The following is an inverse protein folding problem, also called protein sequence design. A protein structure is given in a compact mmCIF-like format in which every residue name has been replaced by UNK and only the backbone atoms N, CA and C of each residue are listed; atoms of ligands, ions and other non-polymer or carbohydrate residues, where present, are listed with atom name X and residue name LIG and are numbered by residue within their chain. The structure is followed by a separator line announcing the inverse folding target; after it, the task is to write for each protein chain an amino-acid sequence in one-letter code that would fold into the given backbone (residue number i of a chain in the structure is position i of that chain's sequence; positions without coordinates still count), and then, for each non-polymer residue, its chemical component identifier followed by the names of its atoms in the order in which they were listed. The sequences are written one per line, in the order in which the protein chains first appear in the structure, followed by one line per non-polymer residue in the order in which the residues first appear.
data_IF_281872791596
#
_entry.id   IF_281872791596
#
_cell.length_a   1.000
_cell.length_b   1.000
_cell.length_c   1.000
_cell.angle_alpha   90.00
_cell.angle_beta   90.00
_cell.angle_gamma   90.00
#
_symmetry.space_group_name_H-M   'P 1'
#
loop_
_entity.id
_entity.type
_entity.pdbx_description
1 polymer ?
#
# COMPACT_ATOMS: atom_id res chain seq x y z
N UNK A 1 -3.09 25.50 -42.39
CA UNK A 1 -1.96 24.21 -42.39
C UNK A 1 -2.55 23.33 -41.13
N UNK A 2 -3.20 22.00 -40.95
CA UNK A 2 -3.10 21.54 -39.96
C UNK A 2 -1.57 21.26 -39.10
N UNK A 3 -1.77 21.76 -37.72
CA UNK A 3 -0.49 21.82 -37.04
C UNK A 3 -0.41 20.31 -36.02
N UNK A 4 0.54 20.26 -35.75
CA UNK A 4 1.18 18.77 -35.20
C UNK A 4 0.31 18.78 -33.67
N UNK A 5 -0.24 19.67 -33.04
CA UNK A 5 -1.02 19.55 -31.72
C UNK A 5 -2.84 19.41 -32.30
N UNK A 6 -2.83 19.16 -33.53
CA UNK A 6 -3.76 18.81 -34.17
C UNK A 6 -4.37 17.21 -34.53
N UNK A 7 -2.74 16.85 -34.40
CA UNK A 7 -2.40 15.18 -35.02
C UNK A 7 -2.88 14.38 -33.45
N UNK A 8 -2.63 15.19 -32.28
CA UNK A 8 -2.92 15.19 -30.75
C UNK A 8 -4.16 14.99 -30.19
N UNK A 9 -5.34 15.44 -30.79
CA UNK A 9 -6.45 16.07 -30.61
C UNK A 9 -7.10 14.62 -29.63
N UNK A 10 -7.12 14.04 -30.55
CA UNK A 10 -7.65 12.23 -29.65
C UNK A 10 -6.92 12.40 -28.30
N UNK A 11 -5.51 12.38 -28.22
CA UNK A 11 -4.82 12.28 -26.83
C UNK A 11 -4.52 13.18 -25.76
N UNK A 12 -4.81 14.23 -26.40
CA UNK A 12 -4.70 15.32 -25.88
C UNK A 12 -5.48 16.39 -24.70
N UNK A 13 -6.50 15.74 -24.54
CA UNK A 13 -7.37 15.99 -23.51
C UNK A 13 -7.70 17.46 -22.96
N UNK A 14 -8.12 18.18 -22.37
CA UNK A 14 -7.83 19.63 -21.89
C UNK A 14 -6.75 20.44 -22.54
N UNK A 15 -5.28 19.45 -22.20
CA UNK A 15 -4.48 20.24 -22.57
C UNK A 15 -4.69 20.58 -23.99
N UNK A 16 -4.64 20.36 -25.05
CA UNK A 16 -4.61 20.67 -26.44
C UNK A 16 -5.53 22.24 -26.75
N UNK A 17 -6.81 22.68 -25.75
CA UNK A 17 -6.93 24.03 -25.61
C UNK A 17 -5.92 24.69 -25.17
N UNK A 18 -5.46 24.49 -24.03
CA UNK A 18 -4.35 25.24 -23.45
C UNK A 18 -3.00 25.29 -23.77
N UNK A 19 -2.66 24.51 -24.49
CA UNK A 19 -1.12 24.75 -25.56
C UNK A 19 -1.56 25.58 -26.74
N UNK A 20 -2.98 25.60 -27.34
CA UNK A 20 -3.08 25.98 -28.17
C UNK A 20 -3.46 27.79 -27.95
N UNK A 21 -3.87 27.92 -26.72
CA UNK A 21 -3.96 29.34 -25.92
C UNK A 21 -2.28 30.14 -25.59
N UNK A 22 -1.58 29.27 -25.72
CA UNK A 22 -0.30 29.40 -25.36
C UNK A 22 0.60 29.73 -26.62
N UNK A 23 0.46 29.00 -27.30
CA UNK A 23 1.20 29.15 -29.37
C UNK A 23 0.52 30.35 -29.21
N UNK A 24 -0.73 31.04 -29.24
CA UNK A 24 -1.37 32.25 -29.68
C UNK A 24 -0.87 33.53 -29.15
N UNK A 25 -0.74 32.98 -27.38
CA UNK A 25 0.04 33.91 -26.85
C UNK A 25 1.74 34.62 -26.79
N UNK A 26 1.79 33.26 -26.98
CA UNK A 26 3.57 33.90 -27.68
C UNK A 26 3.81 33.81 -28.81
N UNK A 27 3.00 33.79 -29.65
CA UNK A 27 3.08 33.61 -31.33
C UNK A 27 4.13 32.78 -31.78
N UNK A 28 3.91 31.51 -31.05
CA UNK A 28 4.55 30.44 -31.30
C UNK A 28 4.19 29.76 -32.77
N UNK A 29 4.45 29.67 -33.90
CA UNK A 29 3.70 28.92 -35.41
C UNK A 29 3.62 27.18 -34.65
N UNK A 30 2.36 27.09 -35.35
CA UNK A 30 1.76 25.25 -35.01
C UNK A 30 2.80 24.41 -35.71
N UNK A 31 3.70 25.17 -36.75
CA UNK A 31 4.37 24.25 -37.56
C UNK A 31 5.81 23.76 -36.60
N UNK A 32 6.11 24.80 -35.67
CA UNK A 32 6.96 24.56 -34.80
C UNK A 32 7.02 23.03 -33.96
N UNK A 33 7.84 22.07 -34.26
CA UNK A 33 7.86 20.92 -33.28
C UNK A 33 8.51 20.21 -32.64
N UNK A 34 8.75 19.63 -32.24
CA UNK A 34 9.65 18.94 -31.31
C UNK A 34 11.13 19.55 -31.01
N UNK A 35 12.43 19.41 -31.03
CA UNK A 35 13.62 20.66 -30.33
C UNK A 35 12.81 21.66 -30.82
N UNK A 36 12.44 21.85 -31.83
CA UNK A 36 12.24 23.52 -31.93
C UNK A 36 10.92 24.21 -31.13
N UNK A 37 10.06 23.29 -30.54
CA UNK A 37 8.99 23.87 -29.61
C UNK A 37 9.66 23.76 -28.53
N UNK A 38 10.24 22.94 -27.95
CA UNK A 38 11.36 22.56 -26.43
C UNK A 38 12.16 24.10 -26.39
N UNK A 39 12.42 24.80 -27.45
CA UNK A 39 13.03 26.21 -27.54
C UNK A 39 12.35 26.97 -27.34
N UNK A 40 10.91 27.08 -28.28
CA UNK A 40 10.25 28.12 -27.71
C UNK A 40 9.60 28.20 -26.46
N UNK A 41 9.57 27.21 -26.07
CA UNK A 41 9.30 27.16 -24.61
C UNK A 41 10.12 28.07 -23.41
N UNK A 42 11.59 27.50 -23.91
CA UNK A 42 12.22 27.92 -23.07
C UNK A 42 12.35 29.42 -22.93
N UNK A 43 12.39 29.93 -25.00
CA UNK A 43 12.36 31.36 -24.76
C UNK A 43 11.42 32.14 -23.82
N UNK A 44 9.84 31.77 -24.04
CA UNK A 44 8.66 32.07 -23.53
C UNK A 44 8.78 31.87 -22.09
N UNK A 45 9.57 30.63 -20.98
CA UNK A 45 10.18 30.75 -19.92
C UNK A 45 10.83 32.07 -19.54
N UNK A 46 11.82 31.98 -20.46
CA UNK A 46 12.70 33.29 -19.82
C UNK A 46 12.45 34.29 -20.01
N UNK A 47 11.65 34.76 -21.01
CA UNK A 47 10.91 36.29 -21.30
C UNK A 47 10.03 36.32 -20.26
N UNK A 48 9.50 35.34 -19.55
CA UNK A 48 8.59 35.80 -18.34
C UNK A 48 8.76 35.68 -17.01
N UNK A 49 10.13 34.95 -16.53
CA UNK A 49 11.14 35.47 -15.29
C UNK A 49 11.61 36.69 -15.59
N UNK A 50 11.95 37.01 -16.60
CA UNK A 50 12.36 38.47 -16.90
C UNK A 50 11.32 39.22 -16.73
N UNK A 51 10.26 39.39 -16.93
CA UNK A 51 8.85 40.50 -16.97
C UNK A 51 9.16 41.00 -15.45
N UNK A 52 8.94 42.43 -15.44
CA UNK A 52 8.47 42.77 -14.37
C UNK A 52 7.19 42.68 -13.97
N UNK A 53 6.43 42.07 -12.43
CA UNK A 53 5.99 41.76 -12.15
C UNK A 53 4.40 42.26 -12.53
N UNK A 54 3.62 41.97 -12.96
CA UNK A 54 2.24 42.91 -13.18
C UNK A 54 1.07 42.96 -12.54
N UNK A 55 0.19 43.46 -12.16
CA UNK A 55 -0.90 44.03 -10.85
C UNK A 55 -2.25 42.57 -11.50
N UNK A 56 -1.78 41.58 -11.99
CA UNK A 56 -2.58 40.06 -11.82
C UNK A 56 -2.11 38.92 -11.43
N UNK A 57 -2.94 39.24 -10.40
CA UNK A 57 -2.40 37.83 -8.86
C UNK A 57 -2.65 36.62 -10.12
N UNK A 58 -3.19 36.21 -10.91
CA UNK A 58 -3.77 35.12 -11.92
C UNK A 58 -2.15 34.89 -12.59
N UNK A 59 -1.64 35.65 -12.98
CA UNK A 59 -0.47 35.22 -13.78
C UNK A 59 0.17 33.95 -13.95
N UNK A 60 0.56 34.28 -13.32
CA UNK A 60 1.87 32.77 -12.62
C UNK A 60 0.61 31.35 -13.21
N UNK A 61 -0.48 31.39 -12.41
CA UNK A 61 -0.92 30.64 -12.82
C UNK A 61 -1.81 30.08 -13.82
N UNK A 62 -2.14 31.11 -14.57
CA UNK A 62 -2.35 30.81 -16.22
C UNK A 62 -1.30 30.65 -16.86
N UNK A 63 0.12 31.63 -16.25
CA UNK A 63 1.18 30.76 -17.44
C UNK A 63 1.75 29.42 -16.93
N UNK A 64 1.43 28.57 -16.07
CA UNK A 64 1.95 27.45 -15.46
C UNK A 64 0.64 26.03 -16.19
N UNK A 65 -0.14 26.58 -16.83
CA UNK A 65 -1.17 26.19 -16.98
C UNK A 65 -1.02 25.92 -18.30
N UNK A 66 -0.98 27.09 -18.99
CA UNK A 66 -0.54 27.22 -20.48
C UNK A 66 0.61 26.70 -21.63
N UNK A 67 1.93 26.61 -20.58
CA UNK A 67 3.04 26.12 -20.59
C UNK A 67 3.13 24.69 -20.18
N UNK A 68 2.64 24.19 -19.33
CA UNK A 68 2.88 23.08 -18.68
C UNK A 68 2.00 22.38 -19.90
N UNK A 69 0.61 22.83 -20.30
CA UNK A 69 0.20 22.23 -21.42
C UNK A 69 0.61 21.68 -22.69
N UNK A 70 1.64 22.89 -23.08
CA UNK A 70 2.29 22.61 -24.03
C UNK A 70 3.56 22.15 -24.14
N UNK A 71 3.99 22.01 -23.16
CA UNK A 71 5.40 21.00 -22.68
C UNK A 71 4.75 19.57 -22.81
N UNK A 72 3.64 19.27 -22.22
CA UNK A 72 2.81 17.93 -22.14
C UNK A 72 3.05 17.34 -23.20
N UNK A 73 2.35 18.34 -24.36
CA UNK A 73 2.19 17.90 -26.00
C UNK A 73 3.47 17.71 -26.32
N UNK A 74 4.53 18.92 -26.28
CA UNK A 74 5.59 18.54 -27.06
C UNK A 74 6.57 17.26 -26.43
N UNK A 75 6.38 16.56 -25.17
CA UNK A 75 6.49 15.88 -25.09
C UNK A 75 6.00 13.96 -25.40
N UNK A 76 4.79 14.28 -25.29
CA UNK A 76 3.86 13.09 -25.72
C UNK A 76 4.01 13.06 -26.98
N UNK A 77 4.46 14.05 -28.11
CA UNK A 77 4.77 13.78 -29.36
C UNK A 77 5.91 13.79 -29.63
N UNK A 78 7.16 14.10 -28.69
CA UNK A 78 8.43 13.21 -29.38
C UNK A 78 8.62 12.25 -28.42
N UNK A 79 8.14 11.28 -27.43
CA UNK A 79 7.85 10.38 -27.31
C UNK A 79 7.22 9.27 -27.24
N UNK A 80 5.83 9.59 -27.82
CA UNK A 80 4.55 8.83 -27.65
C UNK A 80 4.31 8.19 -26.33
N UNK A 81 2.81 7.39 -26.63
CA UNK A 81 1.96 7.06 -25.39
C UNK A 81 0.75 7.29 -25.31
N UNK A 82 0.08 6.62 -24.66
CA UNK A 82 -1.62 6.39 -24.07
C UNK A 82 -2.12 8.29 -24.18
N UNK A 83 -1.39 9.03 -24.08
CA UNK A 83 -1.59 10.45 -23.73
C UNK A 83 -1.93 11.35 -22.69
N UNK A 84 -3.18 11.61 -21.97
CA UNK A 84 -3.29 12.73 -21.28
C UNK A 84 -4.08 11.74 -20.24
N UNK A 85 -3.79 11.89 -18.73
CA UNK A 85 -4.71 11.09 -17.75
C UNK A 85 -5.31 12.11 -16.68
N UNK A 86 -6.47 12.17 -16.18
CA UNK A 86 -6.56 12.89 -15.27
C UNK A 86 -7.07 12.22 -14.10
N UNK A 87 -6.98 12.71 -12.78
CA UNK A 87 -7.65 12.31 -11.72
C UNK A 87 -8.18 13.33 -10.80
N UNK A 88 -8.76 13.81 -10.35
CA UNK A 88 -9.39 15.00 -9.46
C UNK A 88 -8.66 16.01 -10.43
N UNK A 89 -8.18 16.66 -9.71
CA UNK A 89 -7.60 18.05 -10.10
C UNK A 89 -5.85 17.79 -10.51
N UNK A 90 -5.31 16.53 -10.65
CA UNK A 90 -4.50 16.28 -10.98
C UNK A 90 -4.24 15.91 -12.72
N UNK A 91 -3.61 16.44 -13.61
CA UNK A 91 -2.88 15.86 -14.79
C UNK A 91 -1.99 15.52 -14.88
N UNK A 92 -1.62 14.60 -15.73
CA UNK A 92 -0.29 14.05 -16.35
C UNK A 92 -0.58 13.10 -17.63
N UNK A 93 0.94 13.46 -18.14
CA UNK A 93 1.14 12.71 -19.23
C UNK A 93 1.36 11.42 -19.50
N UNK A 94 0.95 10.34 -19.92
CA UNK A 94 1.23 8.96 -19.84
C UNK A 94 2.58 8.77 -21.04
N UNK A 95 3.58 8.76 -20.88
CA UNK A 95 4.93 8.18 -21.64
C UNK A 95 5.59 6.72 -21.98
N UNK A 96 5.71 6.37 -23.04
CA UNK A 96 5.90 4.90 -23.40
C UNK A 96 4.72 4.47 -22.77
N UNK A 97 5.38 2.83 -22.12
CA UNK A 97 4.58 1.73 -21.73
C UNK A 97 4.24 2.11 -20.15
N UNK A 98 4.89 2.35 -19.42
CA UNK A 98 4.68 2.62 -18.09
C UNK A 98 4.96 3.97 -17.45
N UNK A 99 5.41 4.76 -18.35
CA UNK A 99 5.66 6.05 -17.95
C UNK A 99 4.68 7.34 -17.71
N UNK A 100 4.81 8.12 -16.77
CA UNK A 100 4.25 9.03 -16.40
C UNK A 100 5.29 10.66 -15.97
N UNK A 101 4.50 11.81 -16.65
CA UNK A 101 4.98 13.10 -16.55
C UNK A 101 3.64 13.76 -15.97
N UNK A 102 4.40 14.71 -15.00
CA UNK A 102 3.78 16.15 -14.49
C UNK A 102 4.28 17.57 -15.03
N UNK A 103 3.52 17.80 -16.12
CA UNK A 103 4.19 18.80 -16.86
C UNK A 103 4.15 20.36 -15.96
N UNK A 104 3.20 20.59 -15.52
CA UNK A 104 2.73 21.58 -14.83
C UNK A 104 3.36 22.18 -13.44
N UNK A 105 4.08 21.02 -12.59
CA UNK A 105 4.99 20.76 -11.64
C UNK A 105 6.53 20.52 -12.23
N UNK A 106 6.43 20.84 -13.67
CA UNK A 106 8.18 20.95 -14.57
C UNK A 106 7.81 22.21 -15.04
N UNK A 107 7.03 23.03 -14.94
CA UNK A 107 6.81 24.90 -15.46
C UNK A 107 7.20 25.03 -14.07
N UNK A 108 6.44 24.81 -12.95
CA UNK A 108 6.49 25.33 -11.49
C UNK A 108 7.83 25.38 -11.05
N UNK A 109 8.36 24.24 -10.80
CA UNK A 109 9.82 23.76 -10.36
C UNK A 109 11.16 24.65 -11.09
N UNK A 110 10.01 24.91 -13.02
CA UNK A 110 11.64 25.86 -13.49
C UNK A 110 11.10 27.19 -12.87
N UNK A 111 10.17 27.95 -12.90
CA UNK A 111 9.48 29.58 -12.43
C UNK A 111 10.10 29.36 -11.11
N UNK A 112 10.43 28.08 -10.19
CA UNK A 112 11.01 28.58 -8.86
C UNK A 112 12.37 28.72 -8.82
N UNK A 113 12.99 27.94 -9.93
CA UNK A 113 14.85 27.65 -10.22
C UNK A 113 15.44 28.93 -9.89
N UNK A 114 16.44 29.33 -9.46
CA UNK A 114 17.87 30.08 -9.79
C UNK A 114 18.14 29.97 -11.03
N UNK A 115 17.86 28.84 -11.67
CA UNK A 115 18.18 28.47 -13.42
C UNK A 115 17.32 27.75 -13.99
N UNK A 116 16.13 29.07 -14.61
CA UNK A 116 15.06 28.11 -15.11
C UNK A 116 15.25 27.06 -16.12
N UNK A 117 16.18 27.45 -17.01
CA UNK A 117 16.28 26.82 -18.60
C UNK A 117 16.82 25.09 -17.70
N UNK A 118 17.73 25.26 -16.98
CA UNK A 118 18.27 24.14 -16.66
C UNK A 118 17.32 23.25 -15.58
N UNK A 119 16.69 23.83 -14.96
CA UNK A 119 15.15 22.98 -14.34
C UNK A 119 14.34 22.28 -15.47
N UNK A 120 14.59 23.23 -16.42
CA UNK A 120 13.17 22.78 -17.55
C UNK A 120 13.31 21.75 -18.38
N UNK A 121 15.32 21.71 -18.35
CA UNK A 121 16.14 20.56 -19.29
C UNK A 121 16.30 19.58 -18.30
N UNK A 122 15.95 19.58 -16.85
CA UNK A 122 16.47 18.35 -16.55
C UNK A 122 15.02 17.87 -16.28
N UNK A 123 13.70 18.44 -16.36
CA UNK A 123 12.54 18.14 -16.34
C UNK A 123 12.16 16.97 -17.51
N UNK A 124 12.86 17.70 -18.66
CA UNK A 124 13.05 16.92 -20.08
C UNK A 124 13.63 15.33 -19.81
N UNK A 125 14.49 15.26 -19.27
CA UNK A 125 15.75 14.49 -19.34
C UNK A 125 14.76 13.31 -18.11
N UNK A 126 14.12 13.55 -17.68
CA UNK A 126 13.36 12.55 -16.62
C UNK A 126 12.36 12.32 -17.49
N UNK A 127 11.81 12.90 -18.42
CA UNK A 127 10.60 12.61 -18.99
C UNK A 127 10.68 11.48 -20.33
N UNK A 128 12.24 11.67 -20.70
CA UNK A 128 12.86 10.98 -21.50
C UNK A 128 12.98 9.61 -20.87
N UNK A 129 13.43 9.95 -19.79
CA UNK A 129 13.72 8.73 -18.69
C UNK A 129 12.48 7.97 -18.42
N UNK A 130 11.49 8.66 -18.05
CA UNK A 130 10.21 7.61 -18.32
C UNK A 130 9.45 7.32 -19.61
N UNK A 131 10.09 7.57 -20.60
CA UNK A 131 9.24 7.28 -21.89
C UNK A 131 9.59 5.79 -22.10
N UNK A 132 11.71 5.70 -21.73
CA UNK A 132 11.83 4.87 -21.76
C UNK A 132 11.92 3.58 -21.23
N UNK A 133 11.80 4.08 -19.99
CA UNK A 133 10.90 2.45 -19.07
C UNK A 133 11.84 3.10 -17.90
N UNK A 134 13.03 3.73 -17.87
CA UNK A 134 14.25 3.99 -16.92
C UNK A 134 13.87 4.97 -15.83
N UNK A 135 12.98 5.90 -15.94
CA UNK A 135 11.89 6.83 -15.00
C UNK A 135 11.84 6.06 -13.55
N UNK A 136 11.47 7.15 -12.83
CA UNK A 136 11.19 6.48 -11.15
C UNK A 136 9.99 6.21 -11.07
N UNK A 137 8.98 6.34 -11.92
CA UNK A 137 7.46 5.34 -12.28
C UNK A 137 7.49 4.89 -13.04
N UNK A 138 8.06 4.66 -14.07
CA UNK A 138 8.05 3.67 -15.18
C UNK A 138 9.11 2.43 -15.01
N UNK A 139 10.02 2.96 -14.04
CA UNK A 139 10.89 1.49 -13.75
C UNK A 139 10.21 0.74 -12.38
N UNK A 140 9.69 1.41 -11.32
CA UNK A 140 8.82 0.48 -10.51
C UNK A 140 7.70 0.50 -10.95
N UNK A 141 6.72 0.62 -11.69
CA UNK A 141 5.76 -0.35 -12.27
C UNK A 141 6.31 -1.18 -13.18
N UNK A 142 6.97 -1.31 -14.24
CA UNK A 142 7.74 -2.51 -14.95
C UNK A 142 8.48 -3.32 -14.03
N UNK A 143 8.60 -2.91 -12.31
CA UNK A 143 9.21 -3.94 -11.68
C UNK A 143 8.04 -4.49 -10.91
N UNK A 144 7.14 -4.10 -11.02
CA UNK A 144 6.18 -4.91 -9.88
C UNK A 144 5.16 -5.85 -11.18
N UNK A 145 5.26 -5.09 -12.49
CA UNK A 145 4.76 -6.51 -13.23
C UNK A 145 6.11 -7.92 -13.88
N UNK A 146 6.64 -7.25 -13.25
CA UNK A 146 8.33 -8.37 -13.03
C UNK A 146 7.79 -9.07 -12.14
N UNK A 147 7.81 -8.66 -10.89
CA UNK A 147 7.27 -9.13 -9.52
C UNK A 147 6.17 -9.94 -9.28
N UNK A 148 5.32 -9.46 -9.80
CA UNK A 148 3.74 -10.55 -10.47
C UNK A 148 4.28 -11.82 -10.99
N UNK A 149 5.31 -11.82 -12.39
CA UNK A 149 5.25 -12.53 -12.97
C UNK A 149 5.85 -13.54 -12.44
N UNK A 150 7.26 -13.28 -11.72
CA UNK A 150 7.97 -14.35 -10.77
C UNK A 150 7.08 -14.83 -9.68
N UNK A 151 6.15 -14.17 -9.06
CA UNK A 151 5.62 -14.80 -7.98
C UNK A 151 4.43 -15.81 -8.64
N UNK A 152 4.33 -16.20 -9.98
CA UNK A 152 3.27 -16.43 -10.67
C UNK A 152 1.61 -15.95 -10.56
N UNK A 153 1.75 -14.81 -10.02
CA UNK A 153 0.36 -13.96 -9.77
C UNK A 153 0.16 -13.81 -11.47
N UNK A 154 -1.37 -14.39 -11.69
CA UNK A 154 -1.95 -13.72 -12.77
C UNK A 154 -2.62 -12.45 -12.95
N UNK A 155 -2.58 -11.62 -11.76
CA UNK A 155 -3.45 -10.56 -11.50
C UNK A 155 -2.47 -9.09 -12.50
N UNK A 156 -3.15 -8.82 -13.49
CA UNK A 156 -2.51 -7.99 -14.59
C UNK A 156 -3.18 -6.03 -13.73
N UNK A 157 -2.31 -5.51 -14.56
CA UNK A 157 -2.68 -4.01 -14.17
C UNK A 157 -3.82 -3.71 -15.01
N UNK A 158 -5.13 -3.08 -14.31
CA UNK A 158 -6.32 -2.92 -15.09
C UNK A 158 -6.23 -1.42 -14.92
N UNK A 159 -5.71 -0.49 -14.49
CA UNK A 159 -5.65 0.86 -14.28
C UNK A 159 -5.08 1.41 -13.18
N UNK A 160 -4.24 2.39 -14.09
CA UNK A 160 -3.43 3.32 -13.16
C UNK A 160 -3.33 4.77 -13.14
N UNK A 161 -2.64 5.49 -11.91
CA UNK A 161 -2.82 6.81 -11.78
C UNK A 161 -1.79 7.02 -11.58
N UNK A 162 -0.16 7.19 -11.66
CA UNK A 162 0.66 7.39 -11.52
C UNK A 162 1.30 6.41 -10.85
N UNK A 163 1.53 6.57 -9.63
CA UNK A 163 2.40 5.00 -8.68
C UNK A 163 0.96 4.37 -8.05
N UNK A 164 -0.22 4.73 -7.99
CA UNK A 164 -1.51 4.07 -7.47
C UNK A 164 -1.67 3.20 -8.48
N UNK A 165 -1.97 1.92 -8.33
CA UNK A 165 -2.13 0.99 -9.08
C UNK A 165 -3.41 -0.04 -8.60
N UNK A 166 -4.59 -0.68 -9.32
CA UNK A 166 -5.14 -1.32 -9.87
C UNK A 166 -4.87 -2.78 -10.55
N UNK A 167 -4.96 -3.70 -9.67
CA UNK A 167 -4.93 -4.61 -10.16
C UNK A 167 -6.48 -5.64 -10.94
N UNK A 168 -6.59 -6.49 -11.99
CA UNK A 168 -7.52 -7.44 -11.93
C UNK A 168 -8.31 -8.23 -10.84
N UNK A 169 -7.26 -8.38 -10.04
CA UNK A 169 -8.19 -8.96 -9.09
C UNK A 169 -8.72 -8.44 -7.65
N UNK A 170 -8.48 -6.92 -8.17
CA UNK A 170 -9.50 -5.59 -7.51
C UNK A 170 -8.67 -5.40 -6.28
N UNK A 171 -7.56 -5.78 -6.67
CA UNK A 171 -6.11 -4.97 -4.93
C UNK A 171 -6.12 -3.54 -5.59
N UNK A 172 -5.65 -2.56 -4.56
CA UNK A 172 -5.37 -1.27 -4.99
C UNK A 172 -3.80 -1.36 -4.34
N UNK A 173 -2.56 -1.09 -4.95
CA UNK A 173 -1.28 -0.92 -4.53
C UNK A 173 -0.79 0.21 -4.65
N UNK A 174 -0.74 1.23 -3.86
CA UNK A 174 0.15 2.19 -3.62
C UNK A 174 2.13 2.08 -3.65
N UNK A 175 2.35 2.68 -4.59
CA UNK A 175 4.26 2.31 -4.94
C UNK A 175 4.76 3.59 -4.93
N UNK A 176 4.27 4.84 -4.32
CA UNK A 176 5.05 6.11 -3.82
C UNK A 176 6.03 6.07 -2.83
N UNK A 177 5.75 4.71 -1.71
CA UNK A 177 6.72 4.68 -0.45
C UNK A 177 8.24 3.95 -1.81
N UNK A 178 7.84 2.99 -2.50
CA UNK A 178 9.19 2.12 -3.14
C UNK A 178 9.80 3.01 -3.80
N UNK A 179 9.15 4.33 -4.77
CA UNK A 179 9.74 4.91 -5.58
C UNK A 179 10.22 6.09 -4.60
N UNK A 180 10.01 6.34 -3.55
CA UNK A 180 10.40 7.39 -2.66
C UNK A 180 11.78 6.92 -2.04
N UNK A 181 12.00 5.43 -1.81
CA UNK A 181 12.95 4.75 -1.15
C UNK A 181 14.02 4.62 -2.26
N UNK A 182 13.38 4.63 -3.42
CA UNK A 182 14.31 4.12 -4.66
C UNK A 182 14.68 5.48 -5.48
N UNK A 183 15.96 5.95 -4.92
CA UNK A 183 16.96 6.99 -5.68
C UNK A 183 17.12 6.82 -7.40
N UNK A 184 16.59 7.87 -7.70
CA UNK A 184 16.73 7.77 -9.41
C UNK A 184 17.93 8.82 -9.34
N UNK A 185 19.10 8.71 -10.90
CA UNK A 185 19.30 7.43 -11.41
C UNK A 185 19.26 6.12 -10.54
N UNK A 186 18.80 4.88 -11.04
CA UNK A 186 19.36 3.77 -10.11
C UNK A 186 20.51 3.15 -10.30
N UNK A 187 21.35 2.88 -9.54
CA UNK A 187 22.39 1.20 -9.59
C UNK A 187 21.70 0.40 -9.65
N UNK A 188 22.86 -0.87 -9.72
CA UNK A 188 22.98 -2.10 -9.44
C UNK A 188 22.25 -2.35 -8.51
N UNK A 189 22.75 -2.13 -7.24
CA UNK A 189 21.98 -1.88 -5.36
C UNK A 189 20.73 -1.65 -5.36
N UNK A 190 20.53 -0.62 -5.70
CA UNK A 190 19.16 -0.12 -6.02
C UNK A 190 18.29 -0.71 -6.47
N UNK A 191 18.34 -1.22 -7.48
CA UNK A 191 17.33 -2.31 -8.90
C UNK A 191 17.47 -3.22 -7.54
N UNK A 192 18.52 -4.01 -6.95
CA UNK A 192 18.19 -4.97 -6.28
C UNK A 192 17.48 -4.98 -4.96
N UNK A 193 17.31 -3.56 -4.53
CA UNK A 193 16.57 -3.38 -3.48
C UNK A 193 15.32 -2.93 -3.59
N UNK A 194 14.58 -2.78 -5.47
CA UNK A 194 13.64 -2.21 -5.88
C UNK A 194 12.70 -3.71 -5.89
N UNK A 195 13.53 -4.48 -6.75
CA UNK A 195 13.17 -5.98 -6.62
C UNK A 195 12.73 -6.37 -5.38
N UNK A 196 13.37 -6.50 -4.09
CA UNK A 196 13.13 -6.84 -2.90
C UNK A 196 11.80 -6.40 -2.24
N UNK A 197 12.08 -4.99 -2.54
CA UNK A 197 10.30 -4.41 -1.69
C UNK A 197 9.36 -4.59 -2.48
N UNK A 198 9.49 -4.79 -4.12
CA UNK A 198 8.37 -4.93 -4.96
C UNK A 198 7.84 -6.78 -4.53
N UNK A 199 8.57 -7.78 -4.37
CA UNK A 199 8.18 -8.72 -4.36
C UNK A 199 8.10 -9.17 -2.79
N UNK A 200 7.89 -8.28 -1.79
CA UNK A 200 7.50 -8.08 -0.68
C UNK A 200 6.31 -7.76 -0.72
N UNK A 201 6.08 -6.56 -1.57
CA UNK A 201 4.38 -6.24 -2.01
C UNK A 201 3.75 -7.45 -2.36
N UNK A 202 3.92 -7.59 -3.15
CA UNK A 202 3.48 -8.67 -4.27
C UNK A 202 2.73 -10.20 -3.36
N UNK A 203 4.15 -10.26 -2.50
CA UNK A 203 3.70 -11.77 -1.40
C UNK A 203 2.52 -11.24 -0.36
N UNK A 204 1.81 -10.02 -0.48
CA UNK A 204 0.96 -9.45 0.41
C UNK A 204 -0.44 -9.75 -0.30
N UNK A 205 -0.35 -10.11 -1.29
CA UNK A 205 -1.45 -9.59 -2.47
C UNK A 205 -2.43 -10.71 -1.70
N UNK A 206 -3.73 -10.55 -2.12
CA UNK A 206 -4.97 -11.00 -1.96
C UNK A 206 -4.87 -12.30 -2.67
N UNK A 207 -5.05 -13.58 -2.38
CA UNK A 207 -5.32 -14.60 -3.55
C UNK A 207 -6.63 -14.55 -3.77
N UNK A 208 -7.19 -13.67 -4.67
CA UNK A 208 -8.65 -13.93 -5.52
C UNK A 208 -8.44 -14.93 -6.75
N UNK A 209 -9.71 -15.64 -6.63
CA UNK A 209 -10.17 -15.78 -7.95
C UNK A 209 -10.84 -15.00 -9.00
N UNK A 210 -10.58 -14.90 -9.67
CA UNK A 210 -11.09 -13.55 -10.99
C UNK A 210 -12.53 -14.45 -10.48
N UNK A 211 -14.02 -13.52 -10.31
CA UNK A 211 -14.94 -13.76 -11.36
C UNK A 211 -15.52 -13.56 -12.50
N UNK A 212 -14.86 -13.50 -13.58
CA UNK A 212 -14.86 -12.83 -14.44
C UNK A 212 -13.72 -14.07 -15.99
N UNK A 213 -13.14 -14.67 -15.22
CA UNK A 213 -12.14 -15.55 -15.68
C UNK A 213 -11.95 -16.69 -14.94
N UNK A 214 -12.15 -17.86 -15.11
CA UNK A 214 -12.49 -18.94 -14.60
C UNK A 214 -10.96 -19.37 -14.73
N UNK A 215 -9.50 -19.46 -14.96
CA UNK A 215 -8.64 -19.46 -15.40
C UNK A 215 -7.48 -17.85 -15.38
N UNK A 216 -6.92 -18.20 -14.92
CA UNK A 216 -5.78 -19.20 -14.47
C UNK A 216 -4.63 -19.17 -13.26
N UNK A 217 -4.41 -19.94 -13.08
CA UNK A 217 -3.96 -20.54 -11.74
C UNK A 217 -5.12 -20.72 -10.31
N UNK A 218 -5.37 -21.92 -10.54
CA UNK A 218 -5.91 -22.45 -8.99
C UNK A 218 -5.05 -22.47 -8.32
N UNK A 219 -4.34 -21.97 -7.53
CA UNK A 219 -3.36 -22.60 -6.17
C UNK A 219 -2.81 -23.26 -6.38
N UNK A 220 -1.77 -24.05 -6.81
CA UNK A 220 -1.22 -25.61 -6.39
C UNK A 220 -1.65 -25.92 -5.29
N UNK A 221 -1.46 -27.03 -5.08
CA UNK A 221 -1.46 -27.91 -3.71
C UNK A 221 -0.05 -27.62 -2.82
N UNK A 222 0.55 -26.99 -3.58
CA UNK A 222 1.81 -27.17 -2.80
C UNK A 222 2.24 -25.47 -2.24
N UNK A 223 1.36 -24.07 -3.12
CA UNK A 223 1.04 -23.22 -2.69
C UNK A 223 0.15 -23.17 -1.43
N UNK A 224 -1.33 -23.78 -1.58
CA UNK A 224 -2.15 -23.94 -0.22
C UNK A 224 -1.29 -24.58 1.13
N UNK A 225 -0.30 -25.82 0.58
CA UNK A 225 0.47 -26.37 1.87
C UNK A 225 1.25 -24.97 2.46
N UNK A 226 1.92 -24.25 1.61
CA UNK A 226 3.20 -23.24 1.80
C UNK A 226 2.04 -22.50 2.81
N UNK A 227 0.97 -21.84 2.04
CA UNK A 227 0.12 -20.66 2.13
C UNK A 227 -0.02 -21.45 4.21
N UNK A 228 -0.47 -22.53 4.40
CA UNK A 228 -1.07 -23.31 5.45
C UNK A 228 0.27 -23.18 6.69
N UNK A 229 1.41 -23.38 6.21
CA UNK A 229 2.56 -23.55 7.02
C UNK A 229 3.03 -22.23 7.79
N UNK A 230 2.38 -20.93 7.16
CA UNK A 230 2.47 -19.80 7.50
C UNK A 230 1.21 -18.75 8.58
N UNK A 231 0.07 -19.64 8.35
CA UNK A 231 -1.35 -19.01 8.96
C UNK A 231 -0.82 -19.09 10.74
N UNK A 232 -1.01 -17.83 11.27
CA UNK A 232 -1.58 -17.94 12.80
C UNK A 232 -2.70 -17.23 12.72
N UNK A 233 -3.34 -17.62 14.41
CA UNK A 233 -4.55 -17.07 14.80
C UNK A 233 -3.92 -15.83 15.40
N UNK A 234 -5.20 -14.39 14.99
CA UNK A 234 -4.62 -13.44 15.35
C UNK A 234 -5.94 -12.98 16.11
N UNK A 235 -6.06 -13.00 17.68
CA UNK A 235 -7.13 -12.10 18.12
C UNK A 235 -7.40 -10.81 17.48
N UNK A 236 -8.69 -9.98 17.21
CA UNK A 236 -8.34 -8.83 17.24
C UNK A 236 -10.32 -8.23 17.34
N UNK A 237 -10.40 -7.12 17.74
CA UNK A 237 -11.52 -6.25 18.36
C UNK A 237 -12.71 -6.64 17.18
N UNK A 238 -14.29 -6.76 17.69
CA UNK A 238 -14.91 -6.85 16.22
C UNK A 238 -15.58 -5.59 15.63
N UNK A 239 -14.81 -4.16 15.99
CA UNK A 239 -14.99 -3.86 15.55
C UNK A 239 -13.95 -3.44 14.38
N UNK A 240 -12.52 -3.51 14.63
CA UNK A 240 -11.89 -3.80 13.94
C UNK A 240 -12.01 -4.41 12.79
N UNK A 241 -13.09 -5.74 13.12
CA UNK A 241 -12.66 -6.62 11.67
C UNK A 241 -14.23 -6.25 10.93
N UNK A 242 -15.27 -5.45 11.69
CA UNK A 242 -15.98 -4.32 11.06
C UNK A 242 -16.13 -3.53 10.17
N UNK A 243 -14.64 -2.47 10.43
CA UNK A 243 -14.28 -1.60 9.71
C UNK A 243 -13.55 -1.39 8.51
N UNK A 244 -13.73 -2.07 7.63
CA UNK A 244 -12.92 -2.49 6.96
C UNK A 244 -13.55 -1.63 5.47
N UNK A 245 -12.57 -1.48 4.50
CA UNK A 245 -13.04 -1.11 3.30
C UNK A 245 -14.35 -1.95 2.44
N UNK A 246 -15.71 -1.24 2.24
CA UNK A 246 -16.88 -2.00 1.37
C UNK A 246 -16.00 -3.22 0.50
N UNK A 247 -17.01 -4.55 0.29
CA UNK A 247 -16.20 -5.77 0.14
C UNK A 247 -15.46 -6.53 0.51
N UNK A 248 -14.83 -6.00 1.61
CA UNK A 248 -13.42 -6.36 2.44
C UNK A 248 -14.30 -7.17 3.64
N UNK A 249 -14.25 -8.67 3.90
CA UNK A 249 -13.92 -9.46 4.79
C UNK A 249 -13.02 -10.29 5.20
N UNK A 250 -12.56 -9.98 7.03
CA UNK A 250 -11.57 -11.03 7.17
C UNK A 250 -12.29 -12.07 7.36
N UNK A 251 -11.26 -13.61 7.35
CA UNK A 251 -11.58 -14.54 7.74
C UNK A 251 -11.28 -14.49 9.38
N UNK A 252 -12.52 -14.57 10.38
CA UNK A 252 -12.45 -15.18 11.47
C UNK A 252 -13.53 -16.03 12.06
N UNK A 253 -13.63 -16.21 13.35
CA UNK A 253 -14.23 -16.97 14.21
C UNK A 253 -14.60 -16.00 15.25
N UNK A 254 -15.87 -16.31 16.07
CA UNK A 254 -16.27 -15.96 16.97
C UNK A 254 -15.38 -16.13 18.09
N UNK A 255 -15.03 -15.57 19.22
CA UNK A 255 -14.24 -16.17 20.31
C UNK A 255 -14.81 -15.49 21.65
N UNK A 256 -14.88 -14.66 22.07
CA UNK A 256 -15.95 -14.26 22.95
C UNK A 256 -16.23 -13.12 23.15
N UNK A 257 -17.25 -12.29 23.91
CA UNK A 257 -17.60 -10.91 23.75
C UNK A 257 -17.49 -10.31 22.51
N UNK A 258 -16.65 -9.10 21.91
CA UNK A 258 -16.14 -8.25 21.35
C UNK A 258 -14.89 -8.87 20.72
N UNK A 259 -14.64 -9.83 20.83
CA UNK A 259 -13.25 -10.81 20.58
C UNK A 259 -13.42 -11.79 19.54
N UNK A 260 -12.83 -10.96 18.15
CA UNK A 260 -13.39 -12.30 16.98
C UNK A 260 -11.46 -12.58 17.01
N UNK A 261 -11.30 -13.97 16.38
CA UNK A 261 -9.90 -15.22 15.74
C UNK A 261 -9.89 -14.61 14.44
N UNK A 262 -8.86 -13.48 14.40
CA UNK A 262 -8.61 -13.46 12.81
C UNK A 262 -7.62 -14.66 12.15
N UNK A 263 -7.47 -14.45 11.01
CA UNK A 263 -6.14 -15.36 10.79
C UNK A 263 -5.27 -14.16 9.86
N UNK A 264 -3.74 -14.82 10.01
CA UNK A 264 -3.01 -13.79 9.01
C UNK A 264 -2.12 -15.03 8.81
N UNK A 265 -1.60 -14.48 7.48
CA UNK A 265 -0.75 -14.98 6.39
C UNK A 265 1.21 -14.24 7.06
N UNK A 266 1.49 -14.78 8.14
CA UNK A 266 2.72 -14.70 8.39
C UNK A 266 4.21 -14.66 7.13
N UNK A 267 4.48 -13.67 6.61
CA UNK A 267 5.66 -13.55 5.78
C UNK A 267 7.01 -12.66 6.64
N UNK A 268 8.11 -12.90 6.01
CA UNK A 268 9.64 -12.29 6.89
C UNK A 268 9.24 -10.58 7.02
N UNK A 269 9.27 -10.37 8.28
CA UNK A 269 8.82 -8.62 8.73
C UNK A 269 7.54 -8.36 8.36
N UNK A 270 6.17 -9.16 7.59
CA UNK A 270 5.09 -8.85 7.60
C UNK A 270 3.71 -9.44 7.74
N UNK A 271 2.96 -9.22 7.89
CA UNK A 271 1.61 -10.13 7.93
C UNK A 271 0.51 -9.63 7.33
N UNK A 272 -0.27 -10.52 6.66
CA UNK A 272 -1.91 -10.10 5.90
C UNK A 272 -2.26 -10.72 6.73
N UNK A 273 -4.01 -10.12 6.78
CA UNK A 273 -4.97 -10.96 7.11
C UNK A 273 -5.83 -11.53 6.08
N UNK A 274 -5.81 -12.73 6.12
CA UNK A 274 -7.00 -13.61 5.21
C UNK A 274 -8.17 -13.18 5.41
N UNK A 275 -8.67 -13.13 4.40
CA UNK A 275 -9.96 -12.28 3.86
C UNK A 275 -11.06 -13.90 3.53
N UNK A 276 -12.20 -13.68 4.21
CA UNK A 276 -12.88 -14.60 3.92
C UNK A 276 -13.35 -15.44 2.63
N UNK A 277 -13.01 -14.62 1.30
CA UNK A 277 -13.22 -14.95 0.25
C UNK A 277 -11.84 -15.91 0.08
N UNK A 278 -10.66 -15.90 0.74
CA UNK A 278 -9.57 -16.64 0.07
C UNK A 278 -10.14 -18.09 1.13
N UNK A 279 -11.20 -18.26 2.32
CA UNK A 279 -11.02 -19.89 2.63
C UNK A 279 -11.43 -20.93 2.35
N UNK A 280 -12.16 -20.76 1.07
CA UNK A 280 -12.52 -22.11 0.58
C UNK A 280 -11.51 -22.49 -0.73
N UNK A 281 -9.92 -21.23 -1.38
CA UNK A 281 -9.24 -22.15 -2.06
C UNK A 281 -8.04 -22.56 -0.69
N UNK A 282 -8.18 -22.43 0.44
CA UNK A 282 -7.13 -22.54 1.57
C UNK A 282 -7.76 -24.26 2.17
N UNK A 283 -8.69 -24.80 1.76
CA UNK A 283 -9.70 -25.74 2.58
C UNK A 283 -10.14 -26.07 2.93
N UNK A 284 -11.24 -24.77 3.27
CA UNK A 284 -11.98 -24.04 4.20
C UNK A 284 -11.30 -23.78 5.42
N UNK A 285 -12.29 -23.30 6.75
CA UNK A 285 -12.44 -22.87 7.88
C UNK A 285 -11.36 -23.63 8.53
N UNK A 286 -12.21 -24.68 8.45
CA UNK A 286 -11.10 -25.71 9.58
C UNK A 286 -9.98 -26.01 9.21
N UNK A 287 -9.57 -26.12 7.99
CA UNK A 287 -8.31 -26.42 7.29
C UNK A 287 -7.16 -24.98 7.88
N UNK A 288 -7.99 -23.63 7.64
CA UNK A 288 -6.79 -22.71 8.61
C UNK A 288 -7.09 -23.02 9.65
N UNK A 289 -7.92 -22.81 10.65
CA UNK A 289 -8.49 -23.07 11.91
C UNK A 289 -6.65 -24.63 12.14
N UNK A 290 -7.06 -25.33 11.93
CA UNK A 290 -6.28 -26.82 12.30
C UNK A 290 -4.81 -25.86 12.11
N UNK A 291 -4.73 -25.41 10.88
CA UNK A 291 -3.07 -24.75 10.64
C UNK A 291 -2.61 -24.22 11.33
N UNK A 292 -3.60 -22.88 11.59
CA UNK A 292 -3.06 -21.82 12.81
C UNK A 292 -2.94 -22.47 14.06
N UNK A 293 -3.53 -23.03 14.65
CA UNK A 293 -3.32 -23.49 16.27
C UNK A 293 -2.02 -24.09 16.19
N UNK A 294 -1.82 -25.06 15.01
CA UNK A 294 -0.92 -25.96 15.14
C UNK A 294 0.74 -24.76 14.75
N UNK A 295 0.20 -23.92 14.26
CA UNK A 295 1.86 -22.98 13.89
C UNK A 295 1.79 -22.31 15.25
N UNK A 296 0.62 -22.23 15.44
CA UNK A 296 0.74 -20.93 17.41
C UNK A 296 1.89 -22.31 18.34
N UNK A 297 0.88 -23.65 18.35
CA UNK A 297 1.61 -24.35 19.12
C UNK A 297 3.14 -24.55 18.71
N UNK A 298 3.54 -24.72 17.54
CA UNK A 298 4.91 -24.66 17.64
C UNK A 298 5.85 -23.75 18.12
N UNK A 299 5.19 -22.49 17.95
CA UNK A 299 6.23 -21.32 18.32
C UNK A 299 5.78 -20.56 19.27
N UNK A 300 5.11 -21.51 20.25
CA UNK A 300 4.56 -21.55 21.59
C UNK A 300 5.17 -22.32 22.51
N UNK A 301 6.33 -23.29 22.00
CA UNK A 301 7.34 -24.21 22.62
C UNK A 301 8.18 -23.73 23.87
N UNK A 302 8.56 -22.38 23.34
CA UNK A 302 9.56 -21.53 24.76
C UNK A 302 8.45 -20.44 25.16
N UNK A 303 7.32 -20.02 25.26
CA UNK A 303 6.60 -19.32 26.21
C UNK A 303 6.92 -19.39 27.18
N UNK A 304 6.77 -18.30 28.05
CA UNK A 304 7.18 -18.00 29.47
C UNK A 304 6.22 -17.02 30.30
N UNK A 305 5.42 -17.42 30.86
CA UNK A 305 4.34 -16.64 31.93
C UNK A 305 5.40 -15.63 33.13
N UNK A 306 5.37 -14.64 33.32
CA UNK A 306 5.96 -14.07 34.72
C UNK A 306 5.14 -13.15 35.67
N UNK A 307 5.24 -13.40 36.65
CA UNK A 307 4.52 -12.94 37.42
C UNK A 307 4.53 -10.98 37.70
N UNK A 308 3.15 -10.84 37.73
CA UNK A 308 2.69 -9.30 37.73
C UNK A 308 2.26 -9.07 39.15
N UNK A 309 2.96 -8.43 39.53
CA UNK A 309 2.52 -7.44 40.91
C UNK A 309 2.01 -6.39 40.91
N UNK A 310 0.35 -6.49 41.39
CA UNK A 310 -0.49 -4.82 41.16
C UNK A 310 -1.12 -5.12 42.16
N UNK A 311 -0.59 -3.99 42.77
CA UNK A 311 -0.75 -4.10 44.36
C UNK A 311 -0.88 -5.48 45.19
N UNK A 312 -1.92 -5.82 45.67
CA UNK A 312 -1.70 -6.74 46.70
C UNK A 312 -1.85 -8.00 45.68
N UNK A 313 -2.65 -8.13 44.35
CA UNK A 313 -2.69 -9.32 43.37
C UNK A 313 -1.64 -9.41 42.72
N UNK A 314 -1.86 -10.76 43.07
CA UNK A 314 -0.23 -11.37 41.66
C UNK A 314 -0.98 -11.81 40.13
N UNK A 315 -0.78 -11.32 39.19
CA UNK A 315 -1.24 -12.09 38.17
C UNK A 315 0.14 -12.40 37.48
N UNK A 316 -0.22 -13.33 35.92
CA UNK A 316 0.63 -13.77 35.33
C UNK A 316 0.75 -12.69 34.01
N UNK A 317 1.51 -12.27 33.15
CA UNK A 317 1.62 -12.06 31.82
C UNK A 317 2.66 -12.73 31.05
N UNK A 318 2.08 -12.71 29.67
CA UNK A 318 3.26 -12.82 28.39
C UNK A 318 3.64 -11.52 27.97
N UNK A 319 5.43 -12.20 27.74
CA UNK A 319 6.25 -11.05 27.66
C UNK A 319 7.10 -12.19 26.54
N UNK A 320 6.48 -12.34 25.59
CA UNK A 320 7.23 -13.21 24.19
C UNK A 320 8.22 -12.18 23.84
N UNK A 321 6.95 -10.48 23.23
CA UNK A 321 7.65 -10.18 22.48
C UNK A 321 7.54 -10.38 20.95
N UNK A 322 7.03 -11.59 20.40
CA UNK A 322 7.32 -11.89 19.11
C UNK A 322 5.54 -12.16 18.68
N UNK A 323 4.89 -10.96 18.53
CA UNK A 323 3.69 -9.94 17.98
C UNK A 323 2.24 -11.55 18.26
N UNK A 324 2.74 -12.66 19.47
CA UNK A 324 1.85 -13.74 18.98
C UNK A 324 0.85 -14.28 20.62
N UNK A 325 1.22 -12.83 21.69
CA UNK A 325 1.09 -13.36 22.95
C UNK A 325 -0.63 -13.62 23.86
N UNK A 326 -1.38 -12.13 22.63
CA UNK A 326 -2.89 -12.31 22.67
C UNK A 326 -3.36 -13.82 21.87
N UNK A 327 -2.81 -14.25 21.09
CA UNK A 327 -2.81 -15.86 20.27
C UNK A 327 -3.18 -16.75 21.02
N UNK A 328 -1.65 -16.63 22.30
CA UNK A 328 -2.05 -17.80 23.14
C UNK A 328 -2.99 -17.81 23.56
N UNK A 329 -4.15 -17.13 23.88
CA UNK A 329 -5.43 -17.01 24.85
C UNK A 329 -5.96 -18.48 24.54
N UNK A 330 -5.57 -18.91 22.86
CA UNK A 330 -6.78 -20.01 22.21
C UNK A 330 -5.93 -21.36 22.08
N UNK A 331 -4.68 -21.39 23.04
CA UNK A 331 -3.67 -22.74 22.92
C UNK A 331 -4.13 -23.44 25.03
N UNK A 332 -4.85 -24.68 24.80
CA UNK A 332 -4.85 -25.69 25.94
C UNK A 332 -3.40 -25.44 26.82
N UNK A 333 -2.55 -25.37 26.37
CA UNK A 333 -1.00 -25.81 26.53
C UNK A 333 -0.82 -24.51 27.61
N UNK A 334 -0.94 -23.10 26.42
CA UNK A 334 -1.08 -22.29 27.46
C UNK A 334 -1.93 -21.87 28.54
N UNK A 335 -3.17 -22.18 28.56
CA UNK A 335 -3.84 -21.74 29.59
C UNK A 335 -3.70 -23.01 30.44
N UNK A 336 -2.66 -24.54 30.53
CA UNK A 336 -2.26 -25.34 31.71
C UNK A 336 -1.23 -24.91 32.00
N UNK A 337 -0.14 -23.95 31.10
CA UNK A 337 0.60 -23.92 31.91
C UNK A 337 1.08 -22.46 32.87
N UNK A 338 -0.27 -21.59 32.33
CA UNK A 338 -0.80 -20.23 33.19
C UNK A 338 -1.32 -20.94 34.79
N UNK A 339 -2.15 -21.95 34.51
CA UNK A 339 -2.82 -22.53 36.02
C UNK A 339 -1.69 -23.38 36.74
N UNK A 340 -0.36 -23.90 36.07
CA UNK A 340 0.42 -24.37 36.48
C UNK A 340 1.54 -23.25 37.66
N UNK A 341 1.73 -22.00 36.80
CA UNK A 341 1.98 -21.24 37.50
C UNK A 341 1.04 -20.18 38.73
N UNK A 342 0.22 -20.08 38.33
CA UNK A 342 -0.85 -19.26 39.32
C UNK A 342 -2.52 -20.33 39.38
N UNK A 343 -2.38 -21.69 40.56
CA UNK A 343 -3.29 -22.35 40.25
C UNK A 343 -5.01 -21.87 40.32
N UNK A 344 -5.14 -20.92 40.80
CA UNK A 344 -6.40 -20.41 40.81
C UNK A 344 -6.83 -19.09 39.73
N UNK A 345 -6.02 -19.03 38.09
CA UNK A 345 -5.95 -18.66 37.08
C UNK A 345 -7.98 -19.09 36.78
N UNK A 346 -8.61 -18.43 36.34
CA UNK A 346 -9.95 -18.15 35.79
C UNK A 346 -10.41 -17.56 35.14
N UNK A 347 -9.48 -15.92 34.55
CA UNK A 347 -9.57 -15.13 33.32
C UNK A 347 -8.34 -14.66 32.82
N UNK A 348 -8.61 -14.81 31.59
CA UNK A 348 -7.46 -13.44 31.08
C UNK A 348 -8.27 -12.13 30.17
N UNK A 349 -7.37 -11.37 30.03
CA UNK A 349 -7.42 -9.80 29.42
C UNK A 349 -6.55 -10.08 28.18
N UNK A 350 -6.72 -9.59 27.19
CA UNK A 350 -5.59 -9.12 25.84
C UNK A 350 -5.96 -7.66 25.34
N UNK A 351 -5.71 -7.12 25.93
CA UNK A 351 -5.79 -5.27 25.47
C UNK A 351 -5.13 -5.40 24.02
N UNK A 352 -3.93 -5.88 23.78
CA UNK A 352 -3.56 -5.73 22.39
C UNK A 352 -2.69 -7.12 22.07
N UNK A 353 -2.21 -7.22 20.78
CA UNK A 353 -1.38 -8.15 20.15
C UNK A 353 -0.73 -8.72 21.16
N UNK A 354 0.17 -7.95 21.29
CA UNK A 354 1.65 -8.39 22.03
C UNK A 354 1.56 -8.50 23.48
N UNK A 355 0.31 -8.51 24.43
CA UNK A 355 -0.53 -9.00 25.63
C UNK A 355 -1.18 -9.57 26.27
N UNK A 356 -1.13 -10.37 27.14
CA UNK A 356 -2.28 -11.45 27.47
C UNK A 356 -1.63 -11.31 29.43
N UNK A 357 -2.96 -11.25 29.75
CA UNK A 357 -2.65 -11.31 31.64
C UNK A 357 -3.82 -12.26 31.95
N UNK A 358 -3.12 -13.07 32.55
CA UNK A 358 -4.13 -14.19 33.42
C UNK A 358 -4.43 -13.81 34.99
N UNK A 359 -5.44 -14.02 35.20
CA UNK A 359 -5.59 -13.67 36.65
C UNK A 359 -6.59 -14.79 37.64
N UNK A 360 -6.72 -14.45 38.51
CA UNK A 360 -8.06 -15.39 39.46
C UNK A 360 -9.29 -15.22 39.00
N UNK A 361 -10.32 -15.71 39.08
CA UNK A 361 -11.23 -14.93 38.35
C UNK A 361 -12.35 -14.10 39.76
N UNK A 362 -11.97 -14.06 41.12
CA UNK A 362 -11.88 -12.91 41.65
C UNK A 362 -11.48 -11.53 40.85
N UNK A 363 -10.66 -11.89 40.76
CA UNK A 363 -10.27 -10.33 40.06
C UNK A 363 -10.28 -9.75 38.89
N UNK A 364 -11.51 -10.54 37.97
CA UNK A 364 -12.06 -9.87 36.97
C UNK A 364 -12.20 -8.77 37.09
N UNK A 365 -12.87 -7.41 37.60
CA UNK A 365 -12.73 -6.56 37.60
C UNK A 365 -11.89 -5.51 37.92
N UNK A 366 -10.89 -5.60 38.65
CA UNK A 366 -9.60 -5.36 38.82
C UNK A 366 -8.61 -5.12 37.56
N UNK A 367 -9.08 -6.57 37.08
CA UNK A 367 -7.87 -6.87 35.95
C UNK A 367 -8.82 -6.23 35.05
N UNK A 368 -9.96 -6.24 34.68
CA UNK A 368 -10.34 -5.51 33.27
C UNK A 368 -10.31 -3.70 33.29
N UNK A 369 -9.83 -3.11 34.79
CA UNK A 369 -9.69 -1.84 35.21
C UNK A 369 -8.31 -1.32 34.50
N UNK A 370 -6.92 -2.69 34.96
CA UNK A 370 -5.80 -2.70 34.53
C UNK A 370 -5.84 -2.62 32.52
N UNK A 371 -6.98 -3.36 32.28
CA UNK A 371 -6.58 -3.64 30.81
C UNK A 371 -6.86 -2.44 30.20
N UNK A 372 -7.70 -1.52 30.62
CA UNK A 372 -8.16 -0.82 30.02
C UNK A 372 -7.35 0.55 29.65
N UNK A 373 -6.76 0.67 30.86
CA UNK A 373 -5.41 1.54 30.85
C UNK A 373 -4.26 1.10 30.32
N UNK A 374 -4.38 0.10 29.52
CA UNK A 374 -3.01 -0.94 28.43
C UNK A 374 -3.83 -0.58 26.84
N UNK A 375 -5.31 -0.51 27.07
CA UNK A 375 -5.79 -0.59 26.08
C UNK A 375 -6.03 0.99 25.22
N UNK A 376 -6.28 1.67 26.46
CA UNK A 376 -6.13 3.04 25.78
C UNK A 376 -4.81 3.70 25.36
N UNK A 377 -3.72 3.16 25.26
CA UNK A 377 -2.26 3.26 25.41
C UNK A 377 -1.78 2.54 23.73
N UNK A 378 -2.33 1.50 23.51
CA UNK A 378 -2.26 0.93 22.44
C UNK A 378 -2.49 0.97 21.03
N UNK A 379 -1.74 1.01 20.09
CA UNK A 379 -1.79 1.50 18.95
C UNK A 379 -2.86 0.78 17.77
N UNK A 380 -2.67 -0.72 18.64
CA UNK A 380 -3.71 -1.57 18.05
C UNK A 380 -4.70 -2.35 18.85
N UNK A 381 -6.12 -1.72 19.91
CA UNK A 381 -6.42 -2.16 20.87
C UNK A 381 -7.60 -3.03 20.29
N UNK A 382 -7.67 -4.48 21.36
CA UNK A 382 -8.56 -5.57 21.36
C UNK A 382 -9.55 -5.76 22.05
N UNK A 383 -9.59 -5.74 23.54
CA UNK A 383 -10.48 -5.91 24.48
C UNK A 383 -9.77 -5.43 25.63
N UNK A 384 -10.68 -4.91 26.46
CA UNK A 384 -10.18 -4.99 27.89
C UNK A 384 -10.84 -5.95 29.22
N UNK A 385 -11.92 -6.90 27.90
CA UNK A 385 -13.18 -7.59 28.53
C UNK A 385 -12.31 -8.26 29.46
N UNK A 386 -12.97 -8.68 30.84
CA UNK A 386 -12.36 -10.82 31.26
C UNK A 386 -12.84 -11.61 30.77
N UNK A 387 -11.73 -12.32 30.13
CA UNK A 387 -12.84 -13.69 29.60
C UNK A 387 -12.21 -14.88 30.16
N UNK A 388 -13.59 -15.79 30.13
CA UNK A 388 -13.39 -16.74 31.46
C UNK A 388 -12.58 -17.78 30.80
N UNK A 389 -12.13 -18.56 31.25
CA UNK A 389 -10.95 -20.12 30.93
C UNK A 389 -11.96 -21.34 31.45
N UNK A 390 -11.73 -22.26 30.73
CA UNK A 390 -11.85 -22.24 29.80
C UNK A 390 -12.58 -21.78 28.46
N UNK A 391 -11.93 -20.90 27.27
CA UNK A 391 -12.79 -20.79 26.80
C UNK A 391 -13.70 -21.45 25.46
N UNK A 392 -15.43 -21.54 25.58
CA UNK A 392 -16.15 -22.21 25.56
C UNK A 392 -16.21 -22.51 23.97
N UNK A 393 -15.71 -21.50 23.28
CA UNK A 393 -16.29 -21.69 21.46
C UNK A 393 -15.75 -21.61 20.69
N UNK A 394 -14.28 -22.67 21.11
CA UNK A 394 -13.09 -23.17 20.28
C UNK A 394 -13.65 -25.03 19.76
N UNK A 395 -14.53 -25.11 20.80
CA UNK A 395 -15.10 -26.86 20.21
C UNK A 395 -15.01 -27.32 18.74
#
# INVERSE_FOLDING_TARGET
MAGWLDALDDRSGPLGAAARAFCAAHAIEPTIRGLAAARALGRALDAFCHQVEGDDLDEDDRFVEQAGAYLGLVVLDAHGGPGHAQRDTRHRVLLGAHGCFDPFAAIDAALDADEPLHALADSLALAEAEARGDGPIAGVLAGLEAALRRAGDASEVSSRFELTVHLSNGAEVDLRRVAANSAWPRGAAQREQLDRDLDRIVSMLPRRRSTEAPSAYAASAQDVQDCLTRVLPRPVSRAFARDLPEGVRLATLPLFADVVLAFIEQHAGRARFLRADELDALGGVESVRTASLQNLERRSARVRFEPLQVGPRTWLAGKSGDGLDAARLVLPSAITLAKTLLPSVGVAVIPHRDTIVFAPIEDADALSHYAADLLARAPHPISAAALPLPLSALG
#
